data_IF_612030460144
#
_entry.id   IF_612030460144
#
_cell.length_a   1.000
_cell.length_b   1.000
_cell.length_c   1.000
_cell.angle_alpha   90.00
_cell.angle_beta   90.00
_cell.angle_gamma   90.00
#
_symmetry.space_group_name_H-M   'P 1'
#
loop_
_entity.id
_entity.type
_entity.pdbx_description
1 polymer ?
#
# COMPACT_ATOMS: atom_id res chain seq x y z
N UNK A 1 3.27 -17.32 -2.86
CA UNK A 1 4.51 -17.25 -2.79
C UNK A 1 4.73 -18.55 -2.64
N UNK A 2 5.63 -19.72 -3.54
CA UNK A 2 6.03 -20.50 -3.91
C UNK A 2 4.65 -21.82 -3.42
N UNK A 3 3.85 -21.70 -3.75
CA UNK A 3 2.03 -22.37 -3.39
C UNK A 3 2.01 -22.07 -2.15
N UNK A 4 2.24 -21.57 -1.56
CA UNK A 4 1.97 -20.86 -0.19
C UNK A 4 1.32 -19.92 -0.13
N UNK A 5 0.05 -19.73 0.20
CA UNK A 5 -1.34 -18.22 0.91
C UNK A 5 0.01 -17.53 1.77
N UNK A 6 0.09 -16.52 1.55
CA UNK A 6 1.09 -15.61 2.43
C UNK A 6 0.03 -14.61 2.36
N UNK A 7 -0.10 -13.49 3.51
CA UNK A 7 -0.54 -12.38 3.94
C UNK A 7 0.48 -11.00 4.69
N UNK A 8 0.24 -10.36 3.79
CA UNK A 8 1.25 -8.81 4.81
C UNK A 8 0.20 -8.53 5.82
N UNK A 9 0.21 -9.08 7.11
CA UNK A 9 -0.64 -8.64 8.37
C UNK A 9 -0.68 -7.02 8.49
N UNK A 10 0.21 -6.84 8.83
CA UNK A 10 1.28 -5.10 9.19
C UNK A 10 2.13 -5.28 8.46
N UNK A 11 2.61 -3.45 8.23
CA UNK A 11 3.73 -2.98 7.64
C UNK A 11 5.13 -2.67 8.66
N UNK A 12 4.41 -1.49 10.12
CA UNK A 12 5.32 -1.37 10.83
C UNK A 12 4.95 -2.02 11.83
N UNK A 13 5.28 -3.01 12.36
CA UNK A 13 6.29 -3.84 12.40
C UNK A 13 6.21 -4.06 10.92
N UNK A 14 6.88 -5.09 10.30
CA UNK A 14 6.44 -5.71 8.93
C UNK A 14 6.16 -7.09 9.01
N UNK A 15 4.98 -7.83 9.17
CA UNK A 15 4.52 -9.23 9.33
C UNK A 15 4.00 -10.06 8.58
N UNK A 16 4.81 -11.07 8.10
CA UNK A 16 4.00 -11.82 7.06
C UNK A 16 3.24 -13.07 7.77
N UNK A 17 2.46 -13.87 7.54
CA UNK A 17 1.45 -14.77 8.19
C UNK A 17 1.19 -15.92 7.01
N UNK A 18 1.32 -16.96 7.36
CA UNK A 18 1.04 -18.19 6.10
C UNK A 18 -0.53 -18.55 6.88
N UNK A 19 -1.27 -18.62 5.53
CA UNK A 19 -2.66 -19.22 5.94
C UNK A 19 -2.86 -20.56 5.56
N UNK A 20 -3.22 -21.84 6.40
CA UNK A 20 -3.53 -23.12 5.86
C UNK A 20 -4.95 -23.10 6.49
N UNK A 21 -6.05 -23.82 5.67
CA UNK A 21 -6.91 -24.60 5.87
C UNK A 21 -7.46 -23.11 7.19
N UNK A 22 -7.60 -21.79 6.27
CA UNK A 22 -8.61 -20.85 7.27
C UNK A 22 -7.90 -20.46 8.18
N UNK A 23 -6.40 -20.95 8.77
CA UNK A 23 -5.57 -20.37 9.75
C UNK A 23 -4.26 -19.79 9.76
N UNK A 24 -4.28 -18.46 10.06
CA UNK A 24 -3.11 -17.65 9.88
C UNK A 24 -2.08 -17.77 11.44
N UNK A 25 -1.13 -18.11 10.79
CA UNK A 25 -0.03 -17.95 11.70
C UNK A 25 1.03 -17.04 11.29
N UNK A 26 1.72 -16.37 12.03
CA UNK A 26 3.05 -15.68 12.22
C UNK A 26 4.13 -16.77 11.99
N UNK A 27 4.57 -15.96 10.32
CA UNK A 27 5.80 -16.31 9.16
C UNK A 27 7.05 -15.75 9.52
N UNK A 28 7.05 -14.33 9.70
CA UNK A 28 7.99 -14.09 10.01
C UNK A 28 7.14 -12.40 10.44
N UNK A 29 8.38 -11.54 11.14
CA UNK A 29 8.25 -9.94 11.88
C UNK A 29 9.63 -9.99 11.11
N UNK A 30 9.98 -8.39 10.89
CA UNK A 30 10.93 -7.66 10.43
C UNK A 30 10.50 -6.26 10.62
N UNK A 31 11.73 -5.47 11.45
CA UNK A 31 11.26 -3.63 11.27
C UNK A 31 11.20 -3.35 10.23
N UNK A 32 10.21 -1.94 10.21
CA UNK A 32 10.18 -1.41 9.02
C UNK A 32 10.61 -0.14 9.19
N UNK A 33 12.09 0.25 9.37
CA UNK A 33 12.60 1.56 8.94
C UNK A 33 12.92 2.48 7.77
N UNK A 34 11.84 2.47 6.79
CA UNK A 34 11.28 2.60 6.11
C UNK A 34 10.69 4.37 6.45
N UNK A 35 10.98 5.63 5.95
CA UNK A 35 9.95 6.70 6.30
C UNK A 35 9.38 7.19 5.77
N UNK A 36 8.15 7.63 6.37
CA UNK A 36 6.68 7.66 5.58
C UNK A 36 6.20 8.53 6.63
N UNK A 37 5.81 10.01 5.80
CA UNK A 37 5.50 11.49 6.86
C UNK A 37 3.94 11.17 6.98
N UNK A 38 2.93 10.39 6.53
CA UNK A 38 1.57 10.52 6.30
C UNK A 38 0.75 9.92 7.30
N UNK A 39 1.62 9.58 8.84
CA UNK A 39 0.68 9.26 9.87
C UNK A 39 0.95 7.40 9.53
N UNK A 40 0.05 6.51 10.14
CA UNK A 40 0.19 4.95 10.43
C UNK A 40 -0.05 4.56 8.92
N UNK A 41 0.73 3.61 8.64
CA UNK A 41 1.12 2.80 7.66
C UNK A 41 0.04 1.32 7.59
N UNK A 42 -0.49 1.13 7.03
CA UNK A 42 -1.65 0.17 7.18
C UNK A 42 -2.17 -0.11 5.38
N UNK A 43 -2.65 -1.45 5.31
CA UNK A 43 -2.48 -2.32 4.34
C UNK A 43 -3.13 -1.79 3.18
N UNK A 44 -3.37 -2.07 2.02
CA UNK A 44 -4.16 -1.41 0.81
C UNK A 44 -4.30 -3.13 -0.42
N UNK A 45 -3.47 -2.86 -1.65
CA UNK A 45 -3.53 -3.55 -2.10
C UNK A 45 -3.53 -4.92 -2.08
N UNK A 46 -3.21 -5.94 -2.45
CA UNK A 46 -2.68 -7.35 -2.33
C UNK A 46 -1.13 -7.06 -3.05
N UNK A 47 0.01 -6.88 -2.58
CA UNK A 47 1.23 -7.00 -3.46
C UNK A 47 1.52 -7.33 -4.35
N UNK A 48 1.61 -7.10 -5.62
CA UNK A 48 2.06 -7.29 -6.93
C UNK A 48 3.68 -7.79 -7.06
N UNK A 49 4.31 -9.01 -7.47
CA UNK A 49 5.90 -9.01 -7.70
C UNK A 49 6.30 -8.56 -8.83
N UNK A 50 7.52 -7.97 -8.94
CA UNK A 50 7.87 -7.03 -10.48
C UNK A 50 9.71 -7.47 -9.94
N UNK A 51 10.18 -8.74 -9.96
CA UNK A 51 11.53 -9.02 -10.13
C UNK A 51 11.49 -9.66 -8.66
N UNK A 52 12.90 -9.25 -8.05
CA UNK A 52 13.25 -9.79 -6.80
C UNK A 52 12.43 -9.21 -5.79
N UNK A 53 11.23 -8.11 -5.91
CA UNK A 53 10.26 -7.41 -4.93
C UNK A 53 9.13 -7.66 -4.99
N UNK A 54 8.26 -7.82 -4.14
CA UNK A 54 6.90 -7.03 -4.15
C UNK A 54 6.75 -5.83 -3.46
N UNK A 55 6.01 -5.36 -4.78
CA UNK A 55 5.45 -3.72 -4.74
C UNK A 55 4.43 -3.89 -4.06
N UNK A 56 3.93 -2.79 -2.80
CA UNK A 56 2.73 -3.36 -1.89
C UNK A 56 2.50 -1.66 -1.88
N UNK A 57 1.17 -1.50 -2.56
CA UNK A 57 0.37 -0.09 -2.46
C UNK A 57 -0.59 -0.02 -1.39
N UNK A 58 -0.37 1.10 -0.19
CA UNK A 58 -1.00 1.49 1.24
C UNK A 58 -1.60 2.18 1.35
N UNK A 59 -2.10 2.43 2.25
CA UNK A 59 -2.61 4.09 2.98
C UNK A 59 -2.04 4.11 3.79
N UNK A 60 -1.64 5.27 4.30
CA UNK A 60 -1.19 6.54 5.61
C UNK A 60 -2.64 6.95 5.39
N UNK A 61 -2.59 6.89 7.18
CA UNK A 61 -3.81 7.32 8.26
C UNK A 61 -3.21 8.46 9.32
N UNK A 62 -3.55 9.29 8.59
CA UNK A 62 -3.20 10.30 9.88
C UNK A 62 -4.23 11.24 10.53
N UNK A 63 -4.30 11.62 11.83
CA UNK A 63 -5.35 12.52 12.35
C UNK A 63 -4.88 13.99 12.32
N UNK A 64 -5.43 14.91 11.98
CA UNK A 64 -4.99 16.17 12.23
C UNK A 64 -5.86 17.09 12.62
N UNK A 65 -5.90 18.30 13.36
CA UNK A 65 -7.08 19.21 14.03
C UNK A 65 -8.60 18.69 13.38
N UNK A 66 -8.76 17.83 13.82
CA UNK A 66 -9.90 16.52 14.40
C UNK A 66 -11.01 16.00 12.64
N UNK A 67 -9.79 16.03 11.58
CA UNK A 67 -10.18 14.77 10.68
C UNK A 67 -9.12 14.42 10.30
N UNK A 68 -9.72 13.18 10.08
CA UNK A 68 -9.14 12.10 9.04
C UNK A 68 -8.86 12.01 7.79
N UNK A 69 -7.38 11.80 7.09
CA UNK A 69 -6.34 12.01 6.10
C UNK A 69 -6.06 10.21 5.86
N UNK A 70 -6.32 10.01 4.74
CA UNK A 70 -5.81 8.96 4.11
C UNK A 70 -5.17 8.76 2.85
N UNK A 71 -3.44 8.90 3.06
CA UNK A 71 -2.95 9.18 1.39
C UNK A 71 -2.49 7.95 1.06
N UNK A 72 -2.33 7.70 -0.19
CA UNK A 72 -1.99 6.19 -0.63
C UNK A 72 -0.30 6.62 -0.68
N UNK A 73 0.56 5.48 -0.58
CA UNK A 73 1.81 5.66 -0.76
C UNK A 73 1.97 4.51 -1.35
N UNK A 74 3.72 3.89 -1.37
CA UNK A 74 4.04 2.58 -2.37
C UNK A 74 5.22 2.40 -1.32
N UNK A 75 5.20 1.13 -0.83
CA UNK A 75 6.99 0.25 -0.68
C UNK A 75 7.14 -0.97 -0.86
N UNK A 76 8.31 -1.31 -1.25
CA UNK A 76 8.63 -2.58 -1.91
C UNK A 76 9.30 -3.54 -0.28
N UNK A 77 9.37 -4.72 -0.74
CA UNK A 77 9.22 -5.61 0.18
C UNK A 77 10.76 -6.41 -0.73
N UNK A 78 11.57 -7.66 -0.01
CA UNK A 78 11.83 -8.78 -0.93
C UNK A 78 10.97 -9.87 -1.14
N UNK A 79 11.12 -10.21 -2.27
CA UNK A 79 10.44 -11.54 -2.89
C UNK A 79 10.84 -12.94 -2.19
N UNK A 80 11.90 -12.93 -1.09
CA UNK A 80 12.26 -13.77 -0.71
C UNK A 80 12.63 -13.66 1.00
N UNK A 81 12.03 -14.84 1.61
CA UNK A 81 11.69 -14.87 2.99
C UNK A 81 13.54 -14.38 3.78
N UNK A 82 13.28 -13.44 4.84
CA UNK A 82 11.69 -13.40 5.20
C UNK A 82 11.09 -12.03 5.23
N UNK A 83 11.21 -11.54 3.54
CA UNK A 83 10.37 -10.44 3.42
C UNK A 83 10.46 -8.97 4.22
N UNK A 84 12.33 -8.77 3.78
CA UNK A 84 12.38 -7.44 4.39
C UNK A 84 11.63 -6.94 3.45
N UNK A 85 11.02 -5.25 4.52
CA UNK A 85 10.99 -3.67 3.60
C UNK A 85 12.29 -3.36 3.10
N UNK A 86 12.15 -3.16 1.62
CA UNK A 86 13.51 -2.57 0.85
C UNK A 86 13.15 -1.47 0.37
N UNK A 87 12.49 -0.94 0.02
CA UNK A 87 12.56 0.95 -0.40
C UNK A 87 11.00 1.03 -0.38
N UNK A 88 10.04 2.69 -0.25
CA UNK A 88 9.52 3.37 -0.18
C UNK A 88 9.55 4.68 -0.76
N UNK A 89 8.42 4.80 -1.53
CA UNK A 89 8.52 6.51 -2.09
C UNK A 89 8.19 7.26 -0.97
N UNK A 90 8.86 7.97 -0.39
CA UNK A 90 9.11 9.44 0.93
C UNK A 90 7.58 9.86 0.92
N UNK A 91 7.30 10.39 0.09
CA UNK A 91 5.99 11.11 -0.36
C UNK A 91 4.49 10.27 -0.68
N UNK A 92 3.45 10.83 -0.52
CA UNK A 92 2.18 10.55 -0.96
C UNK A 92 2.27 10.28 -2.29
N UNK A 93 1.66 9.14 -3.24
CA UNK A 93 1.38 9.12 -4.31
C UNK A 93 0.49 9.72 -4.62
N UNK A 94 -0.80 9.55 -3.88
CA UNK A 94 -1.70 10.25 -4.33
C UNK A 94 -2.36 10.32 -2.99
N UNK A 95 -3.06 11.91 -2.87
CA UNK A 95 -3.89 12.63 -1.72
C UNK A 95 -5.34 12.56 -2.43
N UNK A 96 -5.90 12.71 -1.56
CA UNK A 96 -7.37 13.44 -1.53
C UNK A 96 -7.85 14.39 -1.88
N UNK A 97 -8.52 14.63 -3.16
CA UNK A 97 -8.95 15.64 -4.04
C UNK A 97 -10.11 16.79 -2.96
N UNK A 98 -9.14 17.58 -2.15
CA UNK A 98 -10.17 18.59 -1.15
C UNK A 98 -11.28 19.46 -2.01
N UNK A 99 -11.03 19.70 -3.59
CA UNK A 99 -12.09 19.60 -4.33
C UNK A 99 -13.59 19.32 -4.53
N UNK A 100 -13.13 17.90 -4.79
CA UNK A 100 -14.62 16.81 -5.36
C UNK A 100 -15.02 16.19 -3.94
N UNK A 101 -15.14 17.31 -2.62
CA UNK A 101 -15.64 16.20 -1.58
C UNK A 101 -17.36 16.30 -1.94
N UNK A 102 -18.07 14.92 -1.78
CA UNK A 102 -19.29 14.45 -1.80
C UNK A 102 -20.06 15.61 -0.98
N UNK A 103 -21.18 15.74 -0.97
CA UNK A 103 -21.96 16.58 0.53
C UNK A 103 -22.09 16.09 1.07
N UNK A 104 -21.34 15.07 1.81
CA UNK A 104 -21.49 14.50 3.03
C UNK A 104 -20.54 14.64 4.16
N UNK A 105 -20.69 14.38 5.41
CA UNK A 105 -19.81 14.01 6.13
C UNK A 105 -18.26 12.64 5.93
N UNK A 106 -18.05 13.03 4.95
CA UNK A 106 -16.96 11.87 4.94
C UNK A 106 -15.56 11.95 4.87
N UNK A 107 -14.57 11.32 5.47
CA UNK A 107 -13.06 11.20 5.65
C UNK A 107 -12.80 11.16 4.60
N UNK A 108 -11.53 12.25 4.13
CA UNK A 108 -10.58 12.45 3.21
C UNK A 108 -9.86 11.19 2.78
N UNK A 109 -11.04 10.46 1.99
CA UNK A 109 -10.40 8.77 1.93
C UNK A 109 -9.27 8.60 0.97
N UNK A 110 -8.66 8.32 -0.07
CA UNK A 110 -7.58 7.58 -0.68
C UNK A 110 -7.03 6.21 -0.20
N UNK A 111 -7.50 4.86 -0.73
CA UNK A 111 -7.63 3.63 -0.34
C UNK A 111 -7.49 2.65 -1.59
N UNK A 112 -6.13 2.52 -1.51
CA UNK A 112 -5.87 1.34 -2.76
C UNK A 112 -6.50 -0.05 -2.32
N UNK A 113 -7.18 -0.54 -3.65
CA UNK A 113 -8.05 -1.20 -3.19
C UNK A 113 -7.27 -3.02 -4.22
N UNK A 114 -6.88 -2.86 -5.26
CA UNK A 114 -5.86 -3.52 -6.13
C UNK A 114 -5.28 -2.95 -7.32
N UNK A 115 -4.20 -3.82 -7.54
CA UNK A 115 -2.62 -3.40 -8.21
C UNK A 115 -2.36 -4.05 -9.48
N UNK A 116 -2.28 -3.97 -10.24
CA UNK A 116 -2.01 -4.59 -11.58
C UNK A 116 -0.16 -4.05 -12.28
N UNK A 117 0.49 -4.59 -12.59
CA UNK A 117 1.71 -3.98 -13.27
C UNK A 117 1.70 -4.99 -14.35
N UNK A 118 1.20 -4.19 -15.91
CA UNK A 118 1.72 -4.84 -17.17
C UNK A 118 2.25 -3.73 -18.07
N UNK A 119 3.03 -4.18 -19.16
CA UNK A 119 3.81 -3.53 -19.95
C UNK A 119 4.41 -1.96 -19.76
N UNK A 120 4.96 -2.19 -18.48
CA UNK A 120 5.76 -1.01 -17.82
C UNK A 120 4.59 0.25 -17.46
N UNK A 121 3.33 -0.27 -16.55
CA UNK A 121 2.62 0.58 -16.08
C UNK A 121 1.79 -0.04 -15.03
N UNK A 122 1.65 0.24 -13.96
CA UNK A 122 0.99 0.62 -12.97
C UNK A 122 -0.62 0.86 -13.30
N UNK A 123 -1.47 -0.10 -12.53
CA UNK A 123 -3.34 -0.20 -12.86
C UNK A 123 -3.65 0.02 -11.80
N UNK A 124 -4.03 1.11 -10.56
CA UNK A 124 -4.11 1.12 -9.34
C UNK A 124 -5.76 1.32 -9.35
N UNK A 125 -6.66 0.64 -8.62
CA UNK A 125 -8.16 0.69 -8.21
C UNK A 125 -8.05 1.09 -6.54
N UNK A 126 -8.42 2.16 -6.65
CA UNK A 126 -8.85 2.57 -5.30
C UNK A 126 -10.07 3.40 -4.90
N UNK A 127 -10.63 3.16 -3.80
CA UNK A 127 -11.87 4.22 -3.00
C UNK A 127 -11.29 5.43 -2.94
N UNK A 128 -12.29 6.22 -3.16
CA UNK A 128 -12.15 8.20 -2.90
C UNK A 128 -13.25 8.38 -2.32
N UNK A 129 -13.22 9.13 -0.94
CA UNK A 129 -13.92 9.34 -0.12
C UNK A 129 -15.51 8.37 0.28
N UNK A 130 -14.85 7.07 0.70
CA UNK A 130 -15.31 5.77 0.54
C UNK A 130 -16.83 5.81 -0.15
N UNK A 131 -16.88 6.52 -1.20
CA UNK A 131 -18.21 6.86 -2.05
C UNK A 131 -17.86 6.36 -3.79
N UNK A 132 -17.09 6.36 -4.27
CA UNK A 132 -16.53 6.17 -5.54
C UNK A 132 -15.33 5.09 -5.72
N UNK A 133 -15.34 4.27 -6.43
CA UNK A 133 -14.27 3.34 -7.03
C UNK A 133 -13.81 4.29 -8.00
N UNK A 134 -12.19 4.40 -8.02
CA UNK A 134 -11.40 5.15 -9.30
C UNK A 134 -10.41 3.88 -9.70
N UNK A 135 -9.72 4.60 -10.89
CA UNK A 135 -9.02 4.08 -11.72
C UNK A 135 -7.32 5.13 -11.67
N UNK A 136 -6.48 4.74 -11.32
CA UNK A 136 -5.29 5.54 -11.68
C UNK A 136 -4.15 4.77 -12.64
N UNK A 137 -3.52 5.70 -13.28
CA UNK A 137 -2.37 5.28 -13.75
C UNK A 137 -1.02 5.27 -13.59
N UNK A 138 -0.29 4.64 -13.86
CA UNK A 138 1.21 5.41 -12.93
C UNK A 138 2.62 4.82 -14.15
N UNK A 139 3.53 5.42 -14.84
CA UNK A 139 4.17 5.01 -16.03
C UNK A 139 5.53 3.90 -14.41
N UNK A 140 5.91 3.05 -14.69
CA UNK A 140 6.70 2.24 -14.61
C UNK A 140 8.04 2.39 -14.02
N UNK A 141 8.36 3.43 -15.23
CA UNK A 141 9.71 3.58 -14.78
C UNK A 141 9.97 5.02 -13.88
N UNK A 142 8.95 5.78 -13.94
CA UNK A 142 8.32 7.14 -12.82
C UNK A 142 8.11 6.43 -11.28
N UNK A 143 7.99 5.69 -11.36
CA UNK A 143 7.58 4.89 -9.65
C UNK A 143 9.02 4.29 -9.46
N UNK A 144 9.30 3.49 -10.46
CA UNK A 144 11.01 3.10 -9.75
C UNK A 144 11.91 4.03 -9.48
N UNK A 145 12.06 5.33 -9.90
CA UNK A 145 12.88 6.50 -9.61
C UNK A 145 12.22 7.40 -8.87
N UNK A 146 11.06 6.78 -7.91
CA UNK A 146 10.46 7.45 -7.04
C UNK A 146 11.10 6.20 -5.43
N UNK A 147 11.23 6.07 -5.68
CA UNK A 147 11.56 4.79 -4.86
C UNK A 147 12.86 4.92 -3.97
N UNK A 148 13.12 4.88 -2.89
CA UNK A 148 14.47 5.13 -2.26
C UNK A 148 14.46 4.10 -1.01
#
# INVERSE_FOLDING_TARGET
HDNELLAVYSIAPHRVLRIVDGRATLLYETPNPLPWAHGAMRGGAPPVRVGEEYFSWFHGHEHTNGESVYAMGLYTFEARPPFRPARIVPEAVLLPDTHCRPCVEVSNVVFPLGAEFAGNRWTITYGDYDTWLRVCEFDGAAVEAALR
#
